data_IF_057650650697
#
_entry.id   IF_057650650697
#
_cell.length_a   1.000
_cell.length_b   1.000
_cell.length_c   1.000
_cell.angle_alpha   90.00
_cell.angle_beta   90.00
_cell.angle_gamma   90.00
#
_symmetry.space_group_name_H-M   'P 1'
#
loop_
_entity.id
_entity.type
_entity.pdbx_description
1 polymer ?
#
# COMPACT_ATOMS: atom_id res chain seq x y z
N UNK A 1 -25.32 2.31 0.72
CA UNK A 1 -24.32 2.03 1.86
C UNK A 1 -22.87 2.32 1.55
N UNK A 2 -22.18 3.17 2.56
CA UNK A 2 -20.97 3.46 2.03
C UNK A 2 -19.89 2.49 2.23
N UNK A 3 -19.12 2.16 0.66
CA UNK A 3 -17.82 1.33 1.16
C UNK A 3 -17.19 1.68 1.92
N UNK A 4 -16.20 0.66 2.61
CA UNK A 4 -15.22 0.87 3.84
C UNK A 4 -14.08 1.98 3.10
N UNK A 5 -13.82 1.26 1.79
CA UNK A 5 -12.90 2.14 1.51
C UNK A 5 -13.17 2.76 0.06
N UNK A 6 -12.93 3.93 -0.30
CA UNK A 6 -13.12 4.81 -1.54
C UNK A 6 -12.87 4.21 -2.68
N UNK A 7 -13.52 3.99 -4.15
CA UNK A 7 -12.79 3.49 -5.20
C UNK A 7 -11.22 3.78 -5.49
N UNK A 8 -10.69 5.23 -5.45
CA UNK A 8 -9.76 5.88 -5.19
C UNK A 8 -8.24 5.49 -4.69
N UNK A 9 -8.91 5.62 -3.17
CA UNK A 9 -8.01 4.75 -2.26
C UNK A 9 -7.68 3.45 -2.66
N UNK A 10 -8.95 2.66 -3.23
CA UNK A 10 -8.48 1.21 -3.32
C UNK A 10 -7.72 1.20 -4.24
N UNK A 11 -7.90 2.05 -5.42
CA UNK A 11 -6.62 2.25 -6.90
C UNK A 11 -5.38 2.25 -6.20
N UNK A 12 -5.07 3.52 -5.52
CA UNK A 12 -3.84 3.74 -4.83
C UNK A 12 -3.42 2.88 -4.23
N UNK A 13 -3.68 2.31 -3.44
CA UNK A 13 -3.33 1.02 -2.77
C UNK A 13 -2.90 -0.45 -3.36
N UNK A 14 -3.87 -0.24 -4.41
CA UNK A 14 -3.30 -1.45 -5.34
C UNK A 14 -1.95 -1.33 -6.51
N UNK A 15 -2.15 0.07 -6.60
CA UNK A 15 -0.97 0.49 -7.07
C UNK A 15 0.41 0.55 -6.30
N UNK A 16 0.41 0.59 -4.90
CA UNK A 16 1.38 0.38 -4.06
C UNK A 16 2.09 -1.06 -3.86
N UNK A 17 0.53 -1.73 -3.89
CA UNK A 17 0.32 -3.52 -4.17
C UNK A 17 1.90 -3.79 -5.27
N UNK A 18 1.86 -3.12 -5.99
CA UNK A 18 2.38 -3.53 -7.34
C UNK A 18 3.54 -2.98 -7.47
N UNK A 19 3.64 -1.45 -6.96
CA UNK A 19 5.17 -1.62 -6.71
C UNK A 19 5.90 -2.29 -5.70
N UNK A 20 5.33 -2.63 -4.67
CA UNK A 20 5.92 -3.91 -3.68
C UNK A 20 6.50 -5.39 -4.77
N UNK A 21 5.56 -5.83 -5.10
CA UNK A 21 5.67 -6.94 -6.14
C UNK A 21 6.92 -6.99 -7.06
N UNK A 22 7.06 -5.68 -7.63
CA UNK A 22 8.14 -5.37 -8.58
C UNK A 22 9.32 -4.59 -8.22
N UNK A 23 9.25 -4.04 -7.30
CA UNK A 23 10.09 -3.12 -7.17
C UNK A 23 10.73 -2.67 -5.29
N UNK A 24 10.07 -3.20 -4.07
CA UNK A 24 10.18 -2.58 -3.07
C UNK A 24 9.41 -3.54 -1.75
N UNK A 25 9.64 -2.91 -0.57
CA UNK A 25 8.59 -3.79 0.50
C UNK A 25 7.95 -2.89 1.26
N UNK A 26 7.05 -3.21 2.43
CA UNK A 26 6.50 -2.09 2.80
C UNK A 26 7.61 -0.88 3.49
N UNK A 27 8.03 -0.78 4.82
CA UNK A 27 9.10 -0.44 5.01
C UNK A 27 9.64 0.52 4.10
N UNK A 28 10.15 0.09 3.18
CA UNK A 28 11.23 1.09 1.89
C UNK A 28 9.97 1.81 1.06
N UNK A 29 9.18 1.13 1.12
CA UNK A 29 7.78 2.26 -0.07
C UNK A 29 7.14 3.38 1.20
N UNK A 30 6.65 3.10 2.14
CA UNK A 30 6.52 3.68 3.35
C UNK A 30 7.43 5.03 3.76
N UNK A 31 8.59 4.21 3.95
CA UNK A 31 9.69 5.68 4.41
C UNK A 31 9.89 6.48 3.04
N UNK A 32 9.39 5.72 2.08
CA UNK A 32 10.08 6.96 0.54
C UNK A 32 8.48 7.81 0.47
N UNK A 33 7.53 7.68 0.53
CA UNK A 33 6.20 8.51 0.45
C UNK A 33 6.47 9.03 1.99
N UNK A 34 6.43 8.67 3.10
CA UNK A 34 6.67 9.75 4.33
C UNK A 34 8.09 10.89 4.20
N UNK A 35 8.87 10.28 3.33
CA UNK A 35 9.81 11.66 3.24
C UNK A 35 9.75 12.21 2.27
N UNK A 36 8.77 12.40 1.15
CA UNK A 36 7.58 12.95 -0.12
C UNK A 36 6.75 13.72 0.82
N UNK A 37 6.32 13.21 2.25
CA UNK A 37 5.46 14.41 2.52
C UNK A 37 3.98 13.81 3.23
N UNK A 38 3.69 12.18 2.85
CA UNK A 38 2.90 11.56 3.52
C UNK A 38 2.72 11.22 4.99
N UNK A 39 1.46 11.83 5.82
CA UNK A 39 1.43 11.60 7.11
C UNK A 39 1.73 9.95 7.66
N UNK A 40 1.55 9.18 6.35
CA UNK A 40 1.83 7.89 7.12
C UNK A 40 2.22 6.61 6.02
N UNK A 41 3.02 6.32 6.05
CA UNK A 41 3.36 5.09 4.86
C UNK A 41 1.63 4.59 4.35
N UNK A 42 1.63 3.66 3.24
CA UNK A 42 0.45 3.29 2.64
C UNK A 42 0.05 1.71 3.46
N UNK A 43 1.23 1.09 3.40
CA UNK A 43 1.10 -0.12 4.18
C UNK A 43 1.13 0.17 5.75
N UNK A 44 1.47 0.89 6.55
CA UNK A 44 0.95 1.18 8.01
C UNK A 44 -0.37 1.80 7.62
N UNK A 45 -0.91 2.50 7.04
CA UNK A 45 -2.23 2.82 7.01
C UNK A 45 -3.03 2.00 6.67
N UNK A 46 -3.09 0.51 5.99
CA UNK A 46 -3.70 -0.12 5.83
C UNK A 46 -3.96 -1.59 6.83
N UNK A 47 -2.82 -1.46 7.53
CA UNK A 47 -2.54 -2.28 8.45
C UNK A 47 -3.68 -1.50 9.48
N UNK A 48 -3.80 0.09 9.88
CA UNK A 48 -4.66 0.23 10.35
C UNK A 48 -6.14 0.33 10.17
N UNK A 49 -6.44 0.32 9.05
CA UNK A 49 -7.72 0.17 8.78
C UNK A 49 -8.03 -1.55 8.61
N UNK A 50 -6.93 -2.72 8.47
CA UNK A 50 -7.29 -3.72 8.36
C UNK A 50 -7.41 -4.39 7.28
N UNK A 51 -6.43 -4.77 6.57
CA UNK A 51 -6.43 -5.71 5.46
C UNK A 51 -7.35 -6.62 4.99
N UNK A 52 -8.45 -7.00 5.74
CA UNK A 52 -9.19 -8.11 5.66
C UNK A 52 -10.26 -6.69 5.13
N UNK A 53 -10.91 -5.57 5.61
CA UNK A 53 -11.55 -4.91 5.22
C UNK A 53 -10.92 -4.33 3.63
N UNK A 54 -9.51 -4.11 3.98
CA UNK A 54 -9.27 -3.17 2.45
C UNK A 54 -9.35 -4.63 1.11
N UNK A 55 -9.03 -5.72 1.38
CA UNK A 55 -8.91 -6.62 0.55
C UNK A 55 -10.47 -6.74 0.00
N UNK A 56 -11.57 -6.78 0.85
CA UNK A 56 -13.33 -7.16 0.69
C UNK A 56 -13.51 -6.05 0.38
N UNK A 57 -13.37 -4.87 -0.03
CA UNK A 57 -12.99 -3.32 -0.99
C UNK A 57 -12.82 -3.51 -2.54
N UNK A 58 -11.67 -4.76 -2.33
CA UNK A 58 -10.77 -4.85 -3.86
C UNK A 58 -12.00 -4.77 -5.21
N UNK A 59 -11.92 -3.91 -5.61
CA UNK A 59 -12.64 -4.39 -7.21
C UNK A 59 -11.33 -3.94 -8.27
N UNK A 60 -11.93 -4.86 -9.08
CA UNK A 60 -10.73 -4.73 -10.45
C UNK A 60 -11.18 -6.11 -10.93
N UNK A 61 -9.99 -6.35 -12.27
CA UNK A 61 -10.25 -7.72 -12.58
C UNK A 61 -8.81 -8.61 -12.02
N UNK A 62 -7.75 -8.37 -11.54
CA UNK A 62 -7.12 -8.87 -11.61
C UNK A 62 -6.45 -8.45 -10.24
N UNK A 63 -6.24 -9.88 -9.26
CA UNK A 63 -5.92 -9.77 -7.96
C UNK A 63 -4.28 -9.79 -7.79
N UNK A 64 -3.83 -8.97 -7.14
CA UNK A 64 -2.18 -8.72 -7.39
C UNK A 64 -2.67 -9.81 -5.99
N UNK A 65 -1.30 -10.98 -5.68
CA UNK A 65 -1.63 -11.68 -4.93
C UNK A 65 -0.90 -11.86 -3.10
N UNK A 66 0.01 -10.30 -3.33
CA UNK A 66 0.37 -10.16 -1.84
C UNK A 66 -0.89 -9.82 -0.91
N UNK A 67 -1.48 -8.68 -0.89
CA UNK A 67 -2.68 -8.61 -0.43
C UNK A 67 -3.15 -9.93 0.27
N UNK A 68 -3.74 -10.83 -1.03
CA UNK A 68 -4.61 -11.88 -1.26
C UNK A 68 -3.75 -13.14 0.28
N UNK A 69 -2.48 -13.33 -0.23
CA UNK A 69 -1.66 -14.15 0.58
C UNK A 69 -1.87 -13.96 2.47
N UNK A 70 -1.65 -12.15 2.11
CA UNK A 70 -1.53 -11.70 3.82
C UNK A 70 -3.04 -12.42 4.34
N UNK A 71 -4.10 -11.87 4.01
CA UNK A 71 -5.15 -12.14 4.62
C UNK A 71 -5.33 -13.67 4.76
N UNK A 72 -5.37 -14.81 3.70
CA UNK A 72 -4.97 -16.18 3.46
C UNK A 72 -4.80 -16.25 4.90
N UNK A 73 -2.97 -15.61 5.55
CA UNK A 73 -2.35 -16.47 6.50
C UNK A 73 -3.30 -15.82 7.96
N UNK A 74 -3.79 -14.91 7.87
CA UNK A 74 -4.47 -14.22 8.88
C UNK A 74 -3.51 -12.52 9.26
N UNK A 75 -2.81 -12.32 8.42
CA UNK A 75 -2.22 -11.16 9.15
C UNK A 75 -3.20 -10.03 8.64
N UNK A 76 -3.78 -9.39 9.06
CA UNK A 76 -5.05 -8.37 9.28
C UNK A 76 -4.73 -7.31 9.80
N UNK A 77 -3.66 -7.07 10.15
CA UNK A 77 -2.92 -5.63 10.38
C UNK A 77 -2.58 -5.55 11.73
N UNK A 78 -3.29 -4.64 12.33
CA UNK A 78 -2.94 -4.05 14.15
C UNK A 78 -3.60 -4.61 15.11
N UNK A 79 -5.26 -4.51 14.43
CA UNK A 79 -6.41 -5.51 15.73
C UNK A 79 -5.74 -6.60 15.55
N UNK A 80 -5.00 -7.50 14.81
CA UNK A 80 -4.70 -8.78 15.58
C UNK A 80 -3.20 -9.14 15.66
N UNK A 81 -2.01 -7.79 15.24
CA UNK A 81 -1.00 -7.61 16.03
C UNK A 81 0.07 -8.00 14.92
N UNK A 82 -0.51 -8.52 13.89
CA UNK A 82 0.44 -8.31 12.01
C UNK A 82 -0.05 -8.45 11.10
N UNK A 83 -0.03 -7.53 10.43
CA UNK A 83 0.02 -7.29 9.02
C UNK A 83 1.21 -7.22 8.17
N UNK A 84 1.58 -6.00 7.46
CA UNK A 84 2.57 -5.59 6.94
C UNK A 84 3.69 -5.44 8.04
N UNK A 85 3.14 -5.01 8.98
CA UNK A 85 4.13 -4.97 9.85
C UNK A 85 3.68 -5.69 11.51
N UNK A 86 4.61 -5.74 12.15
CA UNK A 86 4.31 -6.30 13.49
C UNK A 86 3.95 -5.24 14.62
N UNK A 87 2.94 -5.83 15.71
CA UNK A 87 2.77 -3.98 16.53
C UNK A 87 2.47 -5.20 17.59
N UNK A 88 3.93 -5.77 18.49
CA UNK A 88 4.03 -5.90 19.89
C UNK A 88 3.21 -5.40 20.71
N UNK A 89 2.74 -6.02 21.82
CA UNK A 89 1.89 -5.29 22.70
C UNK A 89 0.90 -4.43 21.99
N UNK A 90 0.50 -4.27 20.87
CA UNK A 90 -0.74 -3.18 20.80
C UNK A 90 0.28 -2.06 20.40
N UNK A 91 1.83 -1.77 20.52
CA UNK A 91 2.46 -0.56 20.48
C UNK A 91 2.43 -0.08 18.86
N UNK A 92 3.36 0.64 18.08
CA UNK A 92 3.68 1.15 17.11
C UNK A 92 4.18 -0.27 15.94
N UNK A 93 4.60 0.48 14.69
CA UNK A 93 4.66 -0.49 14.12
C UNK A 93 6.05 -0.93 14.11
N UNK A 94 6.74 -2.28 13.62
CA UNK A 94 8.14 -2.79 13.50
C UNK A 94 8.23 -3.82 12.60
N UNK A 95 9.33 -3.10 11.84
CA UNK A 95 9.29 -4.11 10.27
C UNK A 95 9.48 -5.82 10.82
N UNK A 96 8.71 -6.47 9.73
CA UNK A 96 8.63 -7.59 9.90
C UNK A 96 10.06 -8.18 8.54
N UNK A 97 10.48 -8.88 8.79
CA UNK A 97 11.47 -9.11 7.41
C UNK A 97 11.33 -10.77 6.66
N UNK A 98 10.22 -11.20 7.04
CA UNK A 98 9.37 -12.19 6.58
C UNK A 98 8.05 -11.85 5.51
N UNK A 99 8.15 -10.22 5.80
CA UNK A 99 6.85 -10.19 4.34
C UNK A 99 8.17 -9.88 2.82
N UNK A 100 8.98 -9.51 3.29
CA UNK A 100 9.78 -9.38 1.98
C UNK A 100 9.75 -10.61 1.45
N UNK A 101 10.21 -11.44 2.21
CA UNK A 101 10.54 -12.93 1.45
C UNK A 101 9.25 -13.29 1.10
N UNK A 102 7.93 -13.18 1.80
CA UNK A 102 6.96 -13.38 1.50
C UNK A 102 6.20 -12.82 0.10
N UNK A 103 6.95 -11.43 -0.14
CA UNK A 103 6.91 -10.09 -1.61
C UNK A 103 7.32 -11.13 -2.54
N UNK A 104 8.63 -11.39 -2.26
CA UNK A 104 9.21 -12.50 -3.12
C UNK A 104 8.94 -13.52 -3.87
N UNK A 105 8.56 -14.46 -2.99
CA UNK A 105 8.05 -15.73 -2.79
C UNK A 105 6.66 -15.58 -4.30
N UNK A 106 6.11 -14.66 -4.11
CA UNK A 106 4.68 -14.26 -4.76
C UNK A 106 4.95 -13.99 -6.23
N UNK A 107 6.00 -13.39 -6.30
CA UNK A 107 6.60 -12.44 -7.37
C UNK A 107 7.28 -13.73 -8.27
N UNK A 108 7.80 -14.56 -7.60
CA UNK A 108 8.27 -15.80 -8.45
C UNK A 108 7.23 -16.34 -9.11
N UNK A 109 6.19 -16.82 -8.31
CA UNK A 109 5.26 -17.55 -8.35
C UNK A 109 3.82 -16.80 -9.63
N UNK A 110 4.45 -15.58 -9.73
CA UNK A 110 3.69 -14.50 -10.64
C UNK A 110 4.59 -14.94 -11.81
N UNK A 111 5.64 -14.87 -11.72
CA UNK A 111 6.84 -14.54 -12.91
C UNK A 111 7.15 -12.76 -13.50
N UNK A 112 7.27 -12.55 -11.77
CA UNK A 112 7.95 -11.19 -11.73
C UNK A 112 9.05 -10.95 -11.50
N UNK A 113 10.00 -10.33 -12.49
CA UNK A 113 11.27 -10.24 -12.55
C UNK A 113 11.73 -8.70 -11.37
N UNK A 114 11.77 -9.17 -10.28
CA UNK A 114 11.80 -8.05 -9.45
C UNK A 114 13.37 -7.14 -9.41
N UNK A 115 13.28 -5.80 -10.06
CA UNK A 115 14.07 -5.04 -10.08
C UNK A 115 13.84 -3.97 -8.31
N UNK A 116 14.88 -3.70 -7.85
CA UNK A 116 14.62 -2.56 -6.44
C UNK A 116 15.02 -1.33 -6.91
N UNK A 117 13.76 -0.27 -6.50
CA UNK A 117 14.65 0.91 -7.16
C UNK A 117 14.93 1.86 -5.77
N UNK A 118 15.20 3.25 -5.90
CA UNK A 118 15.38 3.49 -4.98
C UNK A 118 14.23 5.02 -4.25
N UNK A 119 13.88 5.32 -3.48
CA UNK A 119 12.60 5.90 -2.69
C UNK A 119 12.15 7.17 -3.95
N UNK A 120 12.74 7.87 -4.05
CA UNK A 120 12.57 9.23 -5.18
C UNK A 120 11.83 8.58 -5.96
N UNK A 121 12.47 7.22 -7.07
CA UNK A 121 11.84 6.83 -8.15
C UNK A 121 10.54 6.17 -7.48
N UNK A 122 10.53 5.44 -6.87
CA UNK A 122 9.28 4.51 -6.23
C UNK A 122 8.23 5.51 -6.49
N UNK A 123 8.27 6.58 -5.32
CA UNK A 123 7.19 7.51 -5.51
C UNK A 123 7.19 8.39 -6.74
N UNK A 124 7.50 8.80 -7.79
CA UNK A 124 7.77 9.16 -9.16
C UNK A 124 6.80 8.44 -9.94
N UNK A 125 6.72 6.78 -10.01
CA UNK A 125 6.35 5.96 -10.09
C UNK A 125 4.45 5.77 -9.90
N UNK A 126 4.26 5.90 -8.58
CA UNK A 126 3.28 5.73 -8.13
C UNK A 126 2.72 7.20 -8.39
N UNK A 127 2.91 8.20 -8.27
CA UNK A 127 2.57 9.42 -8.78
C UNK A 127 2.15 9.31 -10.47
N UNK A 128 2.83 8.61 -11.24
CA UNK A 128 2.64 9.36 -12.21
C UNK A 128 1.75 7.70 -12.61
N UNK A 129 1.62 6.44 -11.90
CA UNK A 129 0.37 5.23 -12.22
C UNK A 129 -0.85 6.19 -11.64
N UNK A 130 -1.08 7.13 -10.69
CA UNK A 130 -2.29 7.88 -9.83
C UNK A 130 -2.38 9.13 -10.55
N UNK A 131 -1.51 9.73 -11.35
CA UNK A 131 -1.86 11.32 -11.97
C UNK A 131 -3.20 11.33 -12.62
N UNK A 132 -3.47 10.00 -13.31
CA UNK A 132 -5.01 10.87 -14.13
C UNK A 132 -6.39 10.51 -13.40
N UNK A 133 -6.02 9.71 -12.48
CA UNK A 133 -6.92 9.77 -11.46
C UNK A 133 -7.58 10.86 -10.64
N UNK A 134 -5.97 11.04 -9.94
CA UNK A 134 -6.14 12.29 -8.98
C UNK A 134 -6.45 13.45 -9.16
N UNK A 135 -6.33 13.53 -10.67
CA UNK A 135 -6.31 15.08 -11.46
C UNK A 135 -8.02 15.20 -11.98
N UNK A 136 -8.57 13.37 -12.50
CA UNK A 136 -9.18 13.60 -12.84
C UNK A 136 -10.59 13.94 -11.20
N UNK A 137 -10.07 13.43 -10.47
CA UNK A 137 -11.06 13.51 -8.92
C UNK A 137 -10.77 14.42 -7.84
N UNK A 138 -9.81 15.59 -8.30
CA UNK A 138 -9.41 16.40 -6.97
C UNK A 138 -9.62 16.62 -5.77
N UNK A 139 -10.95 16.44 -5.23
CA UNK A 139 -11.65 16.08 -3.93
C UNK A 139 -11.50 14.73 -3.34
N UNK A 140 -11.41 13.67 -3.86
CA UNK A 140 -11.16 12.38 -3.79
C UNK A 140 -9.91 12.11 -3.73
N UNK A 141 -8.54 12.90 -4.69
CA UNK A 141 -7.43 12.95 -3.82
C UNK A 141 -7.34 13.78 -2.53
N UNK A 142 -7.81 14.68 -2.40
CA UNK A 142 -7.81 15.07 -0.98
C UNK A 142 -7.75 14.58 -0.02
N UNK A 143 -9.02 13.92 -0.15
CA UNK A 143 -9.68 12.91 0.63
C UNK A 143 -8.77 11.52 0.90
N UNK A 144 -8.28 11.32 0.18
CA UNK A 144 -7.02 10.08 0.35
C UNK A 144 -6.47 10.03 1.87
N UNK A 145 -6.50 8.94 2.02
CA UNK A 145 -5.92 8.47 3.73
C UNK A 145 -4.59 9.07 3.57
N UNK A 146 -4.22 9.72 4.29
CA UNK A 146 -3.06 10.32 5.04
C UNK A 146 -2.04 11.36 3.75
N UNK A 147 -3.15 11.34 2.59
CA UNK A 147 -2.45 12.15 1.71
C UNK A 147 -2.16 13.61 1.75
N UNK A 148 -1.22 14.35 1.29
CA UNK A 148 -0.98 15.72 1.92
C UNK A 148 -1.37 16.48 0.57
N UNK A 149 -2.86 17.14 1.65
CA UNK A 149 -3.51 17.92 0.17
C UNK A 149 -2.84 19.17 0.22
N UNK A 150 -2.13 19.66 0.19
CA UNK A 150 -1.24 20.82 -0.12
C UNK A 150 -0.27 20.66 -1.46
N UNK A 151 0.03 19.23 -1.75
CA UNK A 151 0.97 18.65 -2.63
C UNK A 151 0.22 18.54 -3.98
N UNK A 152 -0.92 18.16 -3.92
CA UNK A 152 -1.79 17.89 -4.37
C UNK A 152 -1.39 18.15 -6.34
N UNK A 153 -1.18 19.73 -6.31
CA UNK A 153 -0.64 20.82 -7.46
C UNK A 153 0.58 20.21 -7.98
N UNK A 154 1.21 19.43 -7.34
CA UNK A 154 3.09 18.88 -7.83
C UNK A 154 2.77 17.54 -8.43
N UNK A 155 2.05 16.75 -8.72
CA UNK A 155 1.66 15.95 -9.18
C UNK A 155 1.80 15.77 -10.94
#
# INVERSE_FOLDING_TARGET
MTPAVAPLQDAFWQACERLMIEHTNPWELDEALTAWGYRIGPCEAQDLVGLDVVFAARAGSEPIPVLARMVAEGRLGKKVGWGYYRYPGGGGAVVDPLIEDLICEEARFAHVQRQELEGPILVARLHAMMAPALRADPEGAAALLHFPASKLGTL
#
